data_IF_233851013042
#
_entry.id   IF_233851013042
#
_cell.length_a   1.000
_cell.length_b   1.000
_cell.length_c   1.000
_cell.angle_alpha   90.00
_cell.angle_beta   90.00
_cell.angle_gamma   90.00
#
_symmetry.space_group_name_H-M   'P 1'
#
loop_
_entity.id
_entity.type
_entity.pdbx_description
1 polymer ?
#
# COMPACT_ATOMS: atom_id res chain seq x y z
N UNK A 1 14.69 -5.35 -3.93
CA UNK A 1 14.44 -4.71 -5.65
C UNK A 1 13.85 -5.35 -6.19
N UNK A 2 12.62 -5.73 -6.03
CA UNK A 2 11.66 -6.90 -6.66
C UNK A 2 10.28 -6.57 -6.63
N UNK A 3 9.82 -5.67 -5.90
CA UNK A 3 8.54 -4.88 -5.78
C UNK A 3 8.21 -4.18 -6.86
N UNK A 4 8.97 -2.82 -7.02
CA UNK A 4 9.27 -1.34 -8.04
C UNK A 4 9.71 -2.41 -9.01
N UNK A 5 10.19 -3.42 -9.57
CA UNK A 5 10.38 -3.80 -10.74
C UNK A 5 9.42 -4.98 -11.19
N UNK A 6 8.55 -5.68 -10.73
CA UNK A 6 7.45 -6.66 -11.20
C UNK A 6 6.31 -6.32 -10.80
N UNK A 7 5.71 -5.00 -10.54
CA UNK A 7 4.47 -4.09 -10.01
C UNK A 7 4.59 -2.83 -10.75
N UNK A 8 3.69 -2.62 -12.02
CA UNK A 8 3.87 -1.02 -12.54
C UNK A 8 3.60 -0.15 -11.58
N UNK A 9 2.87 -0.17 -10.48
CA UNK A 9 2.14 0.78 -9.21
C UNK A 9 3.09 0.86 -8.48
N UNK A 10 4.19 0.00 -8.07
CA UNK A 10 4.91 0.56 -7.50
C UNK A 10 6.09 1.73 -7.96
N UNK A 11 6.62 1.38 -9.57
CA UNK A 11 7.32 1.68 -9.98
C UNK A 11 6.98 3.09 -10.29
N UNK A 12 5.52 3.67 -10.72
CA UNK A 12 5.09 5.00 -10.93
C UNK A 12 5.03 5.64 -9.39
N UNK A 13 4.94 4.91 -8.33
CA UNK A 13 4.83 5.83 -7.30
C UNK A 13 6.47 5.77 -6.48
N UNK A 14 7.20 5.11 -7.07
CA UNK A 14 9.12 5.13 -6.89
C UNK A 14 8.98 6.81 -7.50
N UNK A 15 8.69 6.92 -8.77
CA UNK A 15 9.49 7.63 -9.64
C UNK A 15 8.62 9.17 -9.48
N UNK A 16 7.30 8.83 -9.29
CA UNK A 16 6.37 10.26 -8.44
C UNK A 16 7.15 11.01 -7.61
N UNK A 17 7.24 9.74 -5.92
CA UNK A 17 7.74 10.38 -4.97
C UNK A 17 9.35 11.07 -5.43
N UNK A 18 9.84 10.61 -5.93
CA UNK A 18 11.25 10.87 -6.26
C UNK A 18 11.44 12.27 -7.09
N UNK A 19 10.36 12.33 -7.64
CA UNK A 19 10.21 13.71 -8.85
C UNK A 19 9.92 14.81 -7.62
N UNK A 20 9.20 14.13 -6.76
CA UNK A 20 8.63 15.25 -5.98
C UNK A 20 9.66 15.75 -4.62
N UNK A 21 11.10 15.38 -5.01
CA UNK A 21 12.04 15.48 -4.31
C UNK A 21 12.06 14.93 -3.29
N UNK A 22 11.65 13.47 -2.87
CA UNK A 22 11.62 12.86 -1.70
C UNK A 22 13.20 11.90 -1.96
N UNK A 23 14.14 11.86 -0.78
CA UNK A 23 15.21 10.98 -1.11
C UNK A 23 14.96 9.30 -1.46
N UNK A 24 15.88 8.93 -2.08
CA UNK A 24 15.06 7.49 -3.24
C UNK A 24 15.08 6.56 -1.97
N UNK A 25 16.48 6.52 -1.01
CA UNK A 25 16.24 5.56 0.33
C UNK A 25 14.68 5.32 1.10
N UNK A 26 14.23 6.59 1.20
CA UNK A 26 13.26 6.64 2.06
C UNK A 26 11.74 6.22 1.14
N UNK A 27 11.80 6.56 -0.31
CA UNK A 27 11.13 6.42 -0.90
C UNK A 27 10.80 4.81 -1.28
N UNK A 28 12.34 3.97 -1.05
CA UNK A 28 11.76 2.46 -0.83
C UNK A 28 11.29 2.27 0.40
N UNK A 29 11.96 2.25 1.49
CA UNK A 29 11.71 2.28 2.71
C UNK A 29 9.67 2.25 3.10
N UNK A 30 9.42 3.03 2.52
CA UNK A 30 7.61 3.28 2.33
C UNK A 30 7.24 2.38 1.23
N UNK A 31 7.75 1.60 0.23
CA UNK A 31 7.73 0.77 -0.42
C UNK A 31 7.30 -0.67 0.27
N UNK A 32 8.74 -1.31 1.11
CA UNK A 32 8.94 -1.90 1.80
C UNK A 32 7.65 -2.13 2.76
N UNK A 33 7.18 -1.22 3.68
CA UNK A 33 7.08 -0.88 4.42
C UNK A 33 5.09 -1.23 4.27
N UNK A 34 4.80 -0.74 2.66
CA UNK A 34 3.56 -0.44 2.37
C UNK A 34 3.29 -2.37 2.19
N UNK A 35 4.59 -3.28 1.78
CA UNK A 35 4.59 -4.62 1.44
C UNK A 35 4.77 -5.44 3.05
N UNK A 36 5.39 -4.92 3.61
CA UNK A 36 4.94 -5.32 5.57
C UNK A 36 3.60 -5.54 5.58
N UNK A 37 2.56 -4.40 5.77
CA UNK A 37 1.61 -3.79 6.03
C UNK A 37 0.04 -4.96 5.04
N UNK A 38 1.00 -5.14 4.35
CA UNK A 38 -0.08 -6.20 3.17
C UNK A 38 -0.22 -7.70 3.97
N UNK A 39 1.40 -7.92 3.81
CA UNK A 39 1.53 -9.28 4.50
C UNK A 39 0.88 -10.04 6.10
N UNK A 40 0.85 -8.49 7.14
CA UNK A 40 0.62 -8.84 8.00
C UNK A 40 -1.08 -8.45 7.84
N UNK A 41 -1.59 -7.97 7.23
CA UNK A 41 -3.18 -8.01 7.25
C UNK A 41 -3.76 -9.14 6.04
N UNK A 42 -2.89 -10.11 5.39
CA UNK A 42 -3.20 -11.15 5.02
C UNK A 42 -2.89 -12.50 6.35
N UNK A 43 -2.43 -12.44 7.12
CA UNK A 43 -1.83 -13.21 7.88
C UNK A 43 -3.34 -12.84 8.94
N UNK A 44 -3.04 -11.73 9.67
CA UNK A 44 -4.32 -11.36 10.78
C UNK A 44 -5.91 -11.83 10.16
N UNK A 45 -6.08 -11.49 8.96
CA UNK A 45 -7.48 -11.93 8.65
C UNK A 45 -7.38 -13.41 7.93
N UNK A 46 -6.77 -14.20 8.01
CA UNK A 46 -6.94 -15.10 7.15
C UNK A 46 -7.30 -15.74 5.83
N UNK A 47 -7.16 -14.65 5.52
CA UNK A 47 -7.47 -14.36 3.99
C UNK A 47 -6.51 -14.49 2.93
N UNK A 48 -6.71 -15.11 1.81
CA UNK A 48 -5.61 -14.96 0.80
C UNK A 48 -5.53 -14.06 0.00
N UNK A 49 -4.07 -13.03 -0.41
CA UNK A 49 -3.73 -12.16 -1.13
C UNK A 49 -4.67 -11.87 -2.39
N UNK A 50 -5.87 -11.13 -2.51
CA UNK A 50 -6.30 -10.63 -3.77
C UNK A 50 -5.54 -9.30 -4.48
N UNK A 51 -5.24 -9.80 -5.48
CA UNK A 51 -4.93 -8.68 -6.35
C UNK A 51 -5.88 -7.96 -6.71
N UNK A 52 -5.25 -6.45 -6.75
CA UNK A 52 -6.30 -5.46 -6.56
C UNK A 52 -7.17 -4.92 -5.64
N UNK A 53 -6.76 -5.60 -4.42
CA UNK A 53 -7.51 -5.95 -3.42
C UNK A 53 -7.95 -4.56 -2.76
N UNK A 54 -8.45 -3.09 -2.38
CA UNK A 54 -8.91 -1.93 -2.04
C UNK A 54 -9.41 -2.08 -0.62
N UNK A 55 -8.54 -2.12 0.62
CA UNK A 55 -9.33 -1.61 1.97
C UNK A 55 -10.18 -0.56 2.57
N UNK A 56 -11.61 -1.40 2.55
CA UNK A 56 -12.52 0.13 3.30
C UNK A 56 -11.68 0.81 3.99
N UNK A 57 -11.73 2.43 3.58
CA UNK A 57 -11.47 3.24 4.91
C UNK A 57 -12.72 3.01 6.60
N UNK A 58 -11.85 2.83 7.74
CA UNK A 58 -12.37 2.49 8.65
C UNK A 58 -13.87 3.77 9.10
N UNK A 59 -13.10 4.89 8.87
CA UNK A 59 -13.78 5.89 8.94
C UNK A 59 -15.17 6.07 8.00
N UNK A 60 -15.25 5.30 7.29
CA UNK A 60 -16.59 5.34 5.85
C UNK A 60 -17.19 4.74 6.60
N UNK A 61 -16.92 2.82 7.32
CA UNK A 61 -17.30 2.42 8.00
C UNK A 61 -18.54 2.93 9.43
N UNK A 62 -18.51 4.02 9.60
CA UNK A 62 -18.85 4.15 10.97
C UNK A 62 -19.75 5.36 10.89
N UNK A 63 -20.40 5.88 9.48
CA UNK A 63 -20.97 6.69 9.00
C UNK A 63 -22.42 5.71 8.91
N UNK A 64 -23.14 5.33 10.65
CA UNK A 64 -24.15 4.85 10.47
C UNK A 64 -24.95 6.38 10.56
N UNK A 65 -25.47 6.44 9.85
CA UNK A 65 -27.12 7.40 9.64
C UNK A 65 -27.38 7.80 11.22
N UNK A 66 -27.03 9.35 11.76
CA UNK A 66 -27.79 10.06 12.42
C UNK A 66 -29.26 10.68 11.33
N UNK A 67 -30.04 9.74 11.28
CA UNK A 67 -31.35 10.19 10.32
C UNK A 67 -31.86 10.70 12.10
#
# INVERSE_FOLDING_TARGET
MSLRTHKKIFKEYFIRKTQSGKPKKLVLNNIQNKLLRIICGVLNSGKPYIDGFVSINPQHINNKICA
#
